data_IF_571215944852
#
_entry.id   IF_571215944852
#
_cell.length_a   1.000
_cell.length_b   1.000
_cell.length_c   1.000
_cell.angle_alpha   90.00
_cell.angle_beta   90.00
_cell.angle_gamma   90.00
#
_symmetry.space_group_name_H-M   'P 1'
#
loop_
_entity.id
_entity.type
_entity.pdbx_description
1 polymer ?
#
# COMPACT_ATOMS: atom_id res chain seq x y z
N UNK A 1 34.47 3.71 -1.82
CA UNK A 1 34.78 2.80 -0.64
C UNK A 1 34.01 2.41 0.32
N UNK A 2 33.17 3.42 1.15
CA UNK A 2 32.20 3.40 2.34
C UNK A 2 31.06 2.15 1.68
N UNK A 3 30.69 1.94 0.30
CA UNK A 3 29.49 0.81 0.18
C UNK A 3 30.49 -0.69 1.05
N UNK A 4 31.63 -0.71 0.18
CA UNK A 4 32.46 -2.08 0.42
C UNK A 4 32.85 -2.07 1.62
N UNK A 5 32.85 -0.90 3.17
CA UNK A 5 33.57 -1.40 4.15
C UNK A 5 31.99 -1.79 4.72
N UNK A 6 30.59 -0.91 4.15
CA UNK A 6 29.44 -1.64 5.02
C UNK A 6 28.91 -2.76 4.82
N UNK A 7 29.46 -3.70 3.60
CA UNK A 7 29.39 -4.88 2.92
C UNK A 7 30.23 -5.68 4.11
N UNK A 8 31.25 -5.36 4.35
CA UNK A 8 32.47 -5.89 5.05
C UNK A 8 32.36 -6.34 5.97
N UNK A 9 32.34 -5.16 6.84
CA UNK A 9 32.04 -5.16 8.05
C UNK A 9 30.76 -6.08 9.18
N UNK A 10 30.05 -6.38 8.68
CA UNK A 10 28.69 -6.83 8.78
C UNK A 10 27.54 -5.97 9.20
N UNK A 11 27.80 -4.82 9.25
CA UNK A 11 26.49 -3.69 9.94
C UNK A 11 25.80 -3.39 8.70
N UNK A 12 25.77 -4.12 7.65
CA UNK A 12 24.60 -4.34 6.33
C UNK A 12 23.68 -5.35 6.80
N UNK A 13 24.27 -6.34 7.18
CA UNK A 13 23.40 -7.61 7.12
C UNK A 13 22.62 -7.17 8.69
N UNK A 14 23.08 -6.79 10.02
CA UNK A 14 22.34 -6.06 10.88
C UNK A 14 21.33 -5.27 10.57
N UNK A 15 21.70 -4.37 9.45
CA UNK A 15 20.45 -3.49 9.04
C UNK A 15 19.38 -4.07 8.35
N UNK A 16 19.80 -5.01 7.55
CA UNK A 16 18.90 -5.70 6.82
C UNK A 16 17.83 -6.31 7.57
N UNK A 17 18.50 -7.40 8.96
CA UNK A 17 17.77 -7.96 9.47
C UNK A 17 16.53 -6.95 10.56
N UNK A 18 16.89 -5.79 10.75
CA UNK A 18 16.26 -4.91 11.35
C UNK A 18 15.29 -4.26 10.51
N UNK A 19 15.74 -3.91 9.14
CA UNK A 19 14.72 -3.78 8.25
C UNK A 19 13.60 -4.96 7.87
N UNK A 20 13.93 -5.84 7.85
CA UNK A 20 13.26 -7.54 7.51
C UNK A 20 11.78 -7.20 9.08
N UNK A 21 12.79 -7.22 10.55
CA UNK A 21 11.17 -6.87 10.97
C UNK A 21 10.27 -5.56 10.67
N UNK A 22 10.89 -4.56 10.47
CA UNK A 22 10.55 -3.47 10.53
C UNK A 22 9.15 -3.33 9.24
N UNK A 23 9.38 -3.74 8.44
CA UNK A 23 8.47 -4.33 7.03
C UNK A 23 7.42 -5.09 7.70
N UNK A 24 7.78 -6.21 7.84
CA UNK A 24 7.10 -7.13 8.98
C UNK A 24 6.37 -6.85 9.46
N UNK A 25 6.49 -6.15 11.05
CA UNK A 25 5.14 -5.07 11.31
C UNK A 25 4.37 -4.06 10.55
N UNK A 26 5.42 -3.39 9.86
CA UNK A 26 4.68 -2.60 9.00
C UNK A 26 3.54 -3.63 8.09
N UNK A 27 3.58 -4.30 8.00
CA UNK A 27 2.57 -4.83 6.97
C UNK A 27 1.36 -5.58 7.33
N UNK A 28 1.22 -5.77 8.49
CA UNK A 28 0.68 -6.56 9.46
C UNK A 28 -0.23 -5.54 10.10
N UNK A 29 0.21 -4.46 10.46
CA UNK A 29 -0.28 -3.10 10.41
C UNK A 29 -1.46 -2.21 9.50
N UNK A 30 -0.46 -2.14 8.78
CA UNK A 30 -1.25 -1.41 7.23
C UNK A 30 -2.31 -2.85 6.91
N UNK A 31 -1.85 -3.51 6.54
CA UNK A 31 -3.23 -5.18 6.60
C UNK A 31 -4.55 -4.69 7.69
N UNK A 32 -4.03 -4.80 8.60
CA UNK A 32 -4.98 -4.84 9.78
C UNK A 32 -5.68 -3.35 9.50
N UNK A 33 -5.42 -2.77 9.37
CA UNK A 33 -6.42 -1.01 9.12
C UNK A 33 -6.88 -1.22 7.78
N UNK A 34 -6.43 -1.88 6.72
CA UNK A 34 -6.94 -1.89 5.40
C UNK A 34 -8.38 -2.78 5.74
N UNK A 35 -8.07 -4.23 6.23
CA UNK A 35 -9.36 -4.78 6.08
C UNK A 35 -10.06 -4.16 7.00
N UNK A 36 -10.29 -3.16 7.97
CA UNK A 36 -11.32 -2.31 8.62
C UNK A 36 -12.09 -1.56 7.80
N UNK A 37 -11.18 -1.08 6.65
CA UNK A 37 -12.58 -0.34 5.81
C UNK A 37 -13.26 -1.17 4.85
N UNK A 38 -13.03 -2.63 4.51
CA UNK A 38 -13.19 -3.62 4.07
C UNK A 38 -12.11 -3.59 2.34
N UNK A 39 -11.16 -2.70 2.46
CA UNK A 39 -9.99 -3.00 1.73
C UNK A 39 -8.62 -4.20 1.91
N UNK A 40 -9.35 -5.44 1.20
CA UNK A 40 -8.32 -6.65 1.82
C UNK A 40 -7.35 -7.18 0.42
N UNK A 41 -5.89 -7.39 1.19
CA UNK A 41 -4.82 -8.07 0.46
C UNK A 41 -5.48 -9.20 -0.54
N UNK A 42 -5.49 -9.82 -1.96
CA UNK A 42 -5.71 -10.36 -2.52
C UNK A 42 -4.89 -11.55 -2.05
N UNK A 43 -3.93 -11.15 -1.67
CA UNK A 43 -3.01 -12.80 -1.24
C UNK A 43 -2.42 -12.37 -0.22
N UNK A 44 -2.37 -13.49 0.72
CA UNK A 44 -1.27 -13.13 1.95
C UNK A 44 -0.17 -12.95 1.78
N UNK A 45 0.49 -11.74 1.68
CA UNK A 45 1.65 -11.50 1.62
C UNK A 45 3.22 -11.63 3.10
N UNK A 46 3.97 -13.04 2.99
CA UNK A 46 4.63 -13.02 4.27
C UNK A 46 5.36 -11.83 4.16
N UNK A 47 5.95 -11.23 3.26
CA UNK A 47 7.15 -10.71 3.28
C UNK A 47 7.21 -9.31 2.21
N UNK A 48 8.14 -8.31 1.79
CA UNK A 48 8.39 -7.60 1.12
C UNK A 48 7.74 -6.43 1.61
N UNK A 49 7.54 -5.01 0.81
CA UNK A 49 7.56 -3.79 1.33
C UNK A 49 5.75 -3.39 0.75
N UNK A 50 5.50 -4.03 -0.28
CA UNK A 50 3.80 -3.90 -0.81
C UNK A 50 2.84 -5.17 -0.68
N UNK A 51 1.84 -4.60 -0.50
CA UNK A 51 0.16 -4.67 0.05
C UNK A 51 -0.19 -4.99 -1.58
N UNK A 52 -1.19 -6.26 -2.31
CA UNK A 52 -1.55 -6.30 -3.63
C UNK A 52 -3.68 -6.19 -2.75
N UNK A 53 -4.16 -5.00 -2.74
CA UNK A 53 -5.22 -5.06 -1.94
C UNK A 53 -6.62 -5.14 -3.04
N UNK A 54 -7.51 -5.77 -2.56
CA UNK A 54 -8.70 -5.45 -3.87
C UNK A 54 -9.96 -4.36 -2.58
N UNK A 55 -10.17 -3.61 -3.64
CA UNK A 55 -11.43 -2.81 -2.72
C UNK A 55 -12.34 -3.06 -2.73
N UNK A 56 -13.10 -2.68 -1.57
CA UNK A 56 -14.97 -3.19 -1.41
C UNK A 56 -15.40 -3.02 -2.68
N UNK A 57 -16.57 -3.75 -3.14
CA UNK A 57 -17.21 -4.19 -4.57
C UNK A 57 -17.95 -2.84 -4.69
N UNK A 58 -17.43 -2.45 -6.53
CA UNK A 58 -18.69 -1.02 -6.95
C UNK A 58 -17.83 0.03 -6.94
N UNK A 59 -16.35 0.13 -6.33
CA UNK A 59 -15.46 1.00 -6.09
C UNK A 59 -14.02 1.10 -7.59
N UNK A 60 -13.93 2.00 -8.41
CA UNK A 60 -12.95 1.89 -9.02
C UNK A 60 -11.58 2.59 -8.41
N UNK A 61 -10.29 2.12 -8.20
CA UNK A 61 -9.17 2.55 -7.68
C UNK A 61 -8.87 3.39 -8.80
N UNK A 62 -9.04 3.83 -9.64
CA UNK A 62 -8.58 4.94 -10.88
C UNK A 62 -9.01 6.28 -10.10
N UNK A 63 -10.49 6.24 -9.47
CA UNK A 63 -11.26 7.12 -9.05
C UNK A 63 -11.01 7.36 -7.48
N UNK A 64 -10.46 6.34 -6.75
CA UNK A 64 -10.25 6.54 -5.52
C UNK A 64 -8.64 7.18 -5.35
N UNK A 65 -7.88 7.11 -6.51
CA UNK A 65 -6.72 7.84 -6.44
C UNK A 65 -6.77 8.92 -7.03
N UNK A 66 -7.69 9.31 -8.03
CA UNK A 66 -8.11 10.43 -7.93
C UNK A 66 -8.13 11.62 -7.17
N UNK A 67 -9.51 10.83 -6.30
CA UNK A 67 -9.55 11.68 -4.78
C UNK A 67 -8.83 11.55 -3.84
N UNK A 68 -7.65 10.71 -3.71
CA UNK A 68 -6.51 10.69 -2.95
C UNK A 68 -5.57 11.66 -3.48
N UNK A 69 -5.60 12.07 -4.92
CA UNK A 69 -4.12 12.68 -5.10
C UNK A 69 -4.59 14.13 -5.05
N UNK A 70 -5.74 15.01 -5.03
CA UNK A 70 -6.61 15.55 -4.15
C UNK A 70 -6.10 16.78 -2.50
N UNK A 71 -6.15 15.71 -2.19
CA UNK A 71 -5.72 15.91 -0.83
C UNK A 71 -4.12 15.63 -0.36
N UNK A 72 -3.36 15.58 -1.68
CA UNK A 72 -1.84 15.38 -2.08
C UNK A 72 -1.39 13.90 -1.12
N UNK A 73 -2.34 12.66 -1.58
CA UNK A 73 -1.87 11.37 -1.50
C UNK A 73 -2.00 10.78 -2.29
N UNK A 74 -0.63 10.18 -3.11
CA UNK A 74 -0.26 9.24 -4.32
C UNK A 74 -0.88 7.90 -3.59
N UNK A 75 -1.69 7.52 -4.24
CA UNK A 75 -2.15 6.17 -4.63
C UNK A 75 -2.15 5.32 -5.61
N UNK A 76 -1.81 4.12 -5.67
CA UNK A 76 -1.00 3.69 -6.78
C UNK A 76 -2.22 2.22 -7.63
N UNK A 77 -3.19 2.76 -8.31
CA UNK A 77 -4.39 2.09 -8.68
C UNK A 77 -3.93 0.75 -9.48
N UNK A 78 -4.60 -0.34 -9.68
CA UNK A 78 -4.16 -1.40 -10.20
C UNK A 78 -3.85 -1.49 -11.39
N UNK A 79 -4.60 -1.02 -12.32
CA UNK A 79 -4.45 -0.47 -13.78
C UNK A 79 -2.73 0.19 -14.08
N UNK A 80 -2.42 0.55 -13.75
CA UNK A 80 -1.42 1.37 -14.10
C UNK A 80 -0.03 0.11 -13.88
N UNK A 81 -0.62 -1.08 -13.22
CA UNK A 81 0.27 -2.42 -13.15
C UNK A 81 -0.48 -3.83 -14.08
N UNK A 82 -1.65 -3.39 -15.26
CA UNK A 82 -1.91 -4.17 -15.63
C UNK A 82 -2.36 -3.84 -17.14
N UNK A 83 -1.42 -4.41 -18.09
CA UNK A 83 -1.59 -4.11 -19.01
C UNK A 83 -3.29 -4.51 -19.85
N UNK A 84 -3.75 -5.45 -19.42
CA UNK A 84 -5.47 -5.67 -20.03
C UNK A 84 -5.82 -4.79 -19.73
N UNK A 85 -5.61 -3.97 -18.66
CA UNK A 85 -6.30 -2.76 -17.58
C UNK A 85 -8.12 -3.81 -16.85
N UNK A 86 -7.68 -5.05 -16.45
CA UNK A 86 -8.21 -5.52 -15.54
C UNK A 86 -8.62 -5.88 -14.20
N UNK A 87 -7.38 -4.89 -13.91
CA UNK A 87 -7.19 -4.68 -12.62
C UNK A 87 -7.85 -3.56 -11.62
N UNK A 88 -8.67 -2.69 -12.59
CA UNK A 88 -9.61 -2.24 -11.93
C UNK A 88 -10.34 -1.73 -10.36
N UNK A 89 -10.06 -3.01 -9.63
CA UNK A 89 -10.81 -2.91 -8.60
C UNK A 89 -9.61 -2.93 -7.43
N UNK A 90 -8.48 -3.32 -7.79
CA UNK A 90 -7.10 -3.24 -7.19
C UNK A 90 -6.28 -2.02 -6.86
N UNK A 91 -5.45 -1.91 -5.58
CA UNK A 91 -4.40 -1.13 -5.15
C UNK A 91 -3.40 -1.68 -4.45
N UNK A 92 -2.01 -0.73 -4.77
CA UNK A 92 -1.15 -1.31 -4.04
C UNK A 92 -0.70 -0.59 -3.24
N UNK A 93 -0.12 -1.06 -2.13
CA UNK A 93 0.12 0.31 -1.09
C UNK A 93 1.54 -0.22 -0.54
N UNK A 94 2.46 0.56 -0.24
CA UNK A 94 3.54 0.33 -0.37
C UNK A 94 3.86 0.86 1.38
N UNK A 95 3.68 -0.68 2.24
CA UNK A 95 3.96 -0.92 3.61
C UNK A 95 4.78 0.56 4.57
N UNK A 96 6.05 0.53 3.85
CA UNK A 96 7.68 1.36 4.19
C UNK A 96 6.57 2.78 4.36
N UNK A 97 5.77 3.20 3.55
CA UNK A 97 5.50 4.43 3.84
C UNK A 97 3.92 4.33 4.65
N UNK A 98 3.45 3.48 4.77
CA UNK A 98 2.30 3.48 5.50
C UNK A 98 1.99 4.11 6.95
N UNK A 99 2.87 4.45 7.56
CA UNK A 99 3.11 4.60 8.89
C UNK A 99 2.14 6.25 9.24
N UNK A 100 2.16 6.88 8.12
CA UNK A 100 1.53 7.76 8.47
C UNK A 100 0.03 7.89 8.52
N UNK A 101 -0.73 8.53 9.73
CA UNK A 101 -2.37 8.05 9.62
C UNK A 101 -3.09 9.14 8.99
N UNK A 102 -2.44 10.32 8.18
CA UNK A 102 -3.10 10.73 7.07
C UNK A 102 -3.89 10.13 6.03
N UNK A 103 -2.56 9.13 5.58
CA UNK A 103 -2.58 8.34 4.44
C UNK A 103 -4.30 7.69 4.30
N UNK A 104 -4.48 7.17 5.62
CA UNK A 104 -5.81 6.17 6.31
C UNK A 104 -7.39 6.92 6.19
N UNK A 105 -6.69 8.37 6.75
CA UNK A 105 -7.99 9.31 6.86
C UNK A 105 -8.53 9.94 4.98
N UNK A 106 -7.15 9.96 4.66
CA UNK A 106 -7.61 10.15 3.07
C UNK A 106 -8.09 9.33 2.43
N UNK A 107 -7.70 7.91 2.24
CA UNK A 107 -7.99 6.45 1.59
C UNK A 107 -9.47 6.41 1.95
N UNK A 108 -10.20 6.71 3.39
CA UNK A 108 -11.06 6.03 3.95
C UNK A 108 -12.53 7.40 3.40
N UNK A 109 -11.91 9.03 3.22
CA UNK A 109 -12.52 9.88 2.46
C UNK A 109 -12.64 9.33 0.84
N UNK A 110 -11.76 9.00 0.51
CA UNK A 110 -11.52 8.85 -1.05
C UNK A 110 -12.24 7.83 -1.34
N UNK A 111 -12.61 6.48 -0.75
CA UNK A 111 -13.14 5.23 -0.87
C UNK A 111 -14.94 5.47 -0.40
N UNK A 112 -15.24 6.48 0.24
CA UNK A 112 -16.44 6.88 0.53
C UNK A 112 -17.14 7.51 -0.50
N UNK A 113 -16.54 9.35 -1.24
CA UNK A 113 -16.48 9.85 -2.30
C UNK A 113 -16.82 8.93 -3.45
N UNK A 114 -15.76 8.01 -3.73
CA UNK A 114 -16.20 6.97 -4.67
C UNK A 114 -17.51 6.23 -4.85
N UNK A 115 -17.87 5.98 -3.62
CA UNK A 115 -19.38 5.27 -3.74
C UNK A 115 -20.38 5.84 -3.92
N UNK A 116 -19.96 6.85 -3.53
CA UNK A 116 -21.66 8.48 -3.82
C UNK A 116 -21.67 8.32 -5.17
N UNK A 117 -20.70 8.26 -5.90
CA UNK A 117 -20.54 8.77 -7.55
C UNK A 117 -21.46 7.11 -8.78
N UNK A 118 -21.32 5.94 -7.35
CA UNK A 118 -21.78 5.17 -8.20
C UNK A 118 -23.27 4.28 -7.83
N UNK A 119 -24.15 5.42 -6.89
CA UNK A 119 -25.06 4.89 -6.30
C UNK A 119 -25.84 5.87 -7.00
#
# INVERSE_FOLDING_TARGET
ELVLTLLKDGSYRKHVEQLRTRLSRAMAETAGRLKAMGVAPWIDQPAGMFLWCRLPDGIDAAEVARHALSANVVLAPGNAFSLSHTAGRFMRFNVAQCADERIFTVLERAVAASRRKAA
#
